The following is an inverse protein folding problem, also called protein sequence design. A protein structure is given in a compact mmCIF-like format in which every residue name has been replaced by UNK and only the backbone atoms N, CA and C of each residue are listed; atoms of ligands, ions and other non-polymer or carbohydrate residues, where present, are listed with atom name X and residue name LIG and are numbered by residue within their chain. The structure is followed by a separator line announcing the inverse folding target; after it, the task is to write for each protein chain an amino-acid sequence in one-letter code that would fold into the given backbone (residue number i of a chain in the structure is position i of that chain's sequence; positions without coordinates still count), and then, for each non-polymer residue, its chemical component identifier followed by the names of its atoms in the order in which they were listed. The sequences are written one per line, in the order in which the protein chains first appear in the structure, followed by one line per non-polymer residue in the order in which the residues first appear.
data_IF_975702885741
#
_entry.id   IF_975702885741
#
_cell.length_a   1.000
_cell.length_b   1.000
_cell.length_c   1.000
_cell.angle_alpha   90.00
_cell.angle_beta   90.00
_cell.angle_gamma   90.00
#
_symmetry.space_group_name_H-M   'P 1'
#
loop_
_entity.id
_entity.type
_entity.pdbx_description
1 polymer ?
2 non-polymer ?
3 water ?
#
# COMPACT_ATOMS: atom_id res chain seq x y z
N UNK A 9 -23.98 -4.57 -26.70
CA UNK A 9 -22.65 -5.09 -27.07
C UNK A 9 -21.51 -4.57 -26.20
N UNK A 10 -21.76 -3.51 -25.42
CA UNK A 10 -20.82 -2.91 -24.52
C UNK A 10 -20.07 -3.97 -23.70
N UNK A 11 -20.79 -4.66 -22.81
CA UNK A 11 -20.12 -5.56 -21.88
C UNK A 11 -19.48 -6.74 -22.63
N UNK A 12 -20.07 -7.12 -23.79
CA UNK A 12 -19.53 -8.20 -24.61
C UNK A 12 -18.09 -7.91 -24.97
N UNK A 13 -17.85 -6.68 -25.45
CA UNK A 13 -16.51 -6.23 -25.75
C UNK A 13 -15.58 -6.49 -24.55
N UNK A 14 -16.02 -6.09 -23.35
CA UNK A 14 -15.21 -6.22 -22.14
C UNK A 14 -14.99 -7.68 -21.77
N UNK A 15 -16.10 -8.44 -21.68
CA UNK A 15 -16.06 -9.78 -21.13
C UNK A 15 -15.35 -10.73 -22.08
N UNK A 16 -15.34 -10.40 -23.36
CA UNK A 16 -14.50 -11.08 -24.33
C UNK A 16 -13.04 -11.07 -23.88
N UNK A 17 -12.56 -9.97 -23.31
CA UNK A 17 -11.16 -9.86 -22.93
C UNK A 17 -10.98 -10.36 -21.50
N UNK A 18 -11.83 -9.86 -20.58
CA UNK A 18 -11.70 -10.24 -19.19
C UNK A 18 -12.97 -10.94 -18.73
N UNK A 19 -13.17 -12.21 -19.13
CA UNK A 19 -14.40 -12.94 -18.84
C UNK A 19 -14.44 -13.20 -17.34
N UNK A 20 -15.66 -13.18 -16.79
CA UNK A 20 -15.89 -13.28 -15.36
C UNK A 20 -15.19 -12.13 -14.63
N UNK A 21 -15.21 -10.95 -15.24
CA UNK A 21 -15.00 -9.72 -14.52
C UNK A 21 -16.03 -8.74 -15.05
N UNK A 22 -16.66 -7.96 -14.16
CA UNK A 22 -17.49 -6.86 -14.64
C UNK A 22 -16.61 -5.67 -14.97
N UNK A 23 -17.19 -4.72 -15.72
CA UNK A 23 -16.63 -3.38 -15.73
C UNK A 23 -16.72 -2.90 -14.28
N UNK A 24 -15.62 -2.39 -13.66
CA UNK A 24 -15.72 -1.83 -12.31
C UNK A 24 -16.56 -0.55 -12.32
N UNK A 25 -17.28 -0.29 -11.23
CA UNK A 25 -18.30 0.75 -11.18
C UNK A 25 -17.75 2.13 -11.53
N UNK A 26 -16.51 2.44 -11.11
CA UNK A 26 -15.91 3.70 -11.49
C UNK A 26 -15.85 3.79 -13.02
N UNK A 27 -15.26 2.78 -13.68
CA UNK A 27 -15.12 2.84 -15.11
C UNK A 27 -16.50 2.83 -15.77
N UNK A 28 -17.35 1.93 -15.33
CA UNK A 28 -18.70 1.84 -15.80
C UNK A 28 -19.39 3.20 -15.82
N UNK A 29 -19.10 3.99 -14.77
CA UNK A 29 -19.64 5.34 -14.67
C UNK A 29 -19.02 6.22 -15.74
N UNK A 30 -17.69 6.18 -15.92
CA UNK A 30 -17.05 7.09 -16.84
C UNK A 30 -17.43 6.81 -18.29
N UNK A 31 -17.88 5.60 -18.60
CA UNK A 31 -18.24 5.24 -19.95
C UNK A 31 -19.63 5.70 -20.37
N UNK A 32 -20.42 6.20 -19.44
CA UNK A 32 -21.73 6.77 -19.75
C UNK A 32 -21.56 7.98 -20.67
N UNK A 33 -22.52 8.27 -21.59
CA UNK A 33 -22.42 9.44 -22.46
C UNK A 33 -22.74 10.75 -21.70
N UNK A 48 -22.16 19.74 -16.04
CA UNK A 48 -20.99 19.38 -16.87
C UNK A 48 -19.72 19.36 -16.02
N UNK A 49 -19.37 20.51 -15.42
CA UNK A 49 -18.05 20.61 -14.87
C UNK A 49 -17.83 19.57 -13.78
N UNK A 50 -16.57 19.27 -13.62
CA UNK A 50 -16.08 18.30 -12.67
C UNK A 50 -15.19 19.03 -11.65
N UNK A 51 -14.37 18.26 -10.92
CA UNK A 51 -13.43 18.87 -10.01
C UNK A 51 -12.01 18.35 -10.29
N UNK A 52 -11.08 19.28 -10.30
CA UNK A 52 -9.68 18.94 -10.35
C UNK A 52 -9.11 19.26 -8.98
N UNK A 53 -8.44 18.31 -8.31
CA UNK A 53 -7.73 18.64 -7.09
C UNK A 53 -6.51 19.47 -7.44
N UNK A 54 -6.28 20.51 -6.65
CA UNK A 54 -5.22 21.46 -6.90
C UNK A 54 -4.07 21.27 -5.93
N UNK A 55 -4.25 20.46 -4.89
CA UNK A 55 -3.23 20.28 -3.88
C UNK A 55 -2.01 19.61 -4.50
N UNK A 56 -0.79 20.15 -4.23
CA UNK A 56 0.44 19.49 -4.59
C UNK A 56 1.23 19.16 -3.34
N UNK A 57 2.14 18.20 -3.44
CA UNK A 57 2.87 17.77 -2.25
C UNK A 57 4.14 17.03 -2.66
N UNK A 58 4.98 16.80 -1.65
CA UNK A 58 6.17 15.99 -1.83
C UNK A 58 5.89 14.56 -1.42
N UNK A 59 6.67 13.64 -1.97
CA UNK A 59 6.56 12.23 -1.67
C UNK A 59 6.60 11.97 -0.19
N UNK A 60 7.38 12.75 0.54
CA UNK A 60 7.54 12.42 1.95
C UNK A 60 6.31 12.85 2.75
N UNK A 61 5.27 13.35 2.07
CA UNK A 61 4.03 13.72 2.73
C UNK A 61 2.99 12.62 2.60
N UNK A 62 3.28 11.59 1.80
CA UNK A 62 2.43 10.42 1.73
C UNK A 62 2.80 9.48 2.88
N UNK A 63 2.14 9.61 4.01
CA UNK A 63 2.42 8.71 5.12
C UNK A 63 1.17 8.49 5.97
N UNK A 64 1.14 7.42 6.77
CA UNK A 64 -0.04 7.10 7.55
C UNK A 64 -0.28 8.19 8.56
N UNK A 65 -1.47 8.79 8.49
CA UNK A 65 -1.88 9.79 9.44
C UNK A 65 -1.74 11.22 8.91
N UNK A 66 -1.13 11.40 7.74
CA UNK A 66 -1.09 12.70 7.13
C UNK A 66 -2.51 13.23 7.00
N UNK A 67 -2.67 14.47 7.45
CA UNK A 67 -3.88 15.23 7.27
C UNK A 67 -3.81 16.02 5.98
N UNK A 68 -4.74 15.73 5.06
CA UNK A 68 -4.77 16.41 3.78
C UNK A 68 -6.02 17.26 3.77
N UNK A 69 -5.89 18.55 3.47
CA UNK A 69 -7.05 19.36 3.18
C UNK A 69 -7.03 19.57 1.68
N UNK A 70 -8.08 19.12 1.03
CA UNK A 70 -8.08 18.96 -0.40
C UNK A 70 -8.66 20.24 -1.00
N UNK A 71 -7.99 20.81 -1.99
CA UNK A 71 -8.48 22.00 -2.64
C UNK A 71 -8.98 21.60 -4.01
N UNK A 72 -10.22 21.94 -4.33
CA UNK A 72 -10.77 21.54 -5.61
C UNK A 72 -11.14 22.73 -6.44
N UNK A 73 -10.87 22.61 -7.73
CA UNK A 73 -11.10 23.66 -8.69
C UNK A 73 -12.11 23.21 -9.72
N UNK A 74 -12.88 24.17 -10.22
CA UNK A 74 -13.81 23.90 -11.31
C UNK A 74 -13.11 23.93 -12.66
N UNK A 75 -11.82 24.28 -12.68
CA UNK A 75 -11.06 24.43 -13.90
C UNK A 75 -9.63 23.88 -13.73
N UNK A 76 -9.04 23.25 -14.77
CA UNK A 76 -7.67 22.77 -14.65
C UNK A 76 -6.80 24.00 -14.76
N UNK A 77 -5.51 23.87 -14.51
CA UNK A 77 -4.51 24.94 -14.74
C UNK A 77 -3.81 24.83 -16.11
N UNK A 78 -4.24 25.64 -17.10
CA UNK A 78 -3.76 25.47 -18.46
C UNK A 78 -3.98 24.00 -18.77
N UNK A 79 -2.91 23.24 -19.06
CA UNK A 79 -2.94 21.80 -19.29
C UNK A 79 -3.59 21.00 -18.15
N UNK A 80 -3.93 19.71 -18.39
CA UNK A 80 -4.37 18.83 -17.32
C UNK A 80 -3.14 18.74 -16.40
N UNK A 81 -3.23 19.42 -15.25
CA UNK A 81 -2.10 19.61 -14.37
C UNK A 81 -1.02 19.82 -15.44
N UNK A 82 0.05 19.07 -15.35
CA UNK A 82 0.88 18.84 -16.50
C UNK A 82 0.48 17.42 -16.80
N UNK A 83 0.32 17.11 -18.06
CA UNK A 83 -0.27 15.84 -18.50
C UNK A 83 0.10 14.71 -17.53
N UNK A 104 -7.64 17.72 -27.96
CA UNK A 104 -7.64 16.51 -28.83
C UNK A 104 -8.91 16.37 -29.70
N UNK A 105 -9.50 17.47 -30.16
CA UNK A 105 -10.29 17.46 -31.38
C UNK A 105 -9.38 18.08 -32.41
N UNK A 106 -8.43 18.82 -31.85
CA UNK A 106 -7.18 19.18 -32.48
C UNK A 106 -6.26 17.97 -32.68
N UNK A 107 -6.45 16.92 -31.88
CA UNK A 107 -5.58 15.76 -31.92
C UNK A 107 -4.15 16.26 -31.76
N UNK A 108 -3.91 16.97 -30.66
CA UNK A 108 -2.55 17.06 -30.18
C UNK A 108 -2.22 15.66 -29.70
N UNK A 109 -2.36 14.66 -30.58
CA UNK A 109 -2.21 13.26 -30.23
C UNK A 109 -1.33 12.61 -31.28
N UNK A 110 -0.43 13.40 -31.88
CA UNK A 110 0.28 12.98 -33.08
C UNK A 110 1.69 12.56 -32.71
N UNK A 111 1.87 11.96 -31.52
CA UNK A 111 3.16 11.42 -31.09
C UNK A 111 3.18 9.89 -30.98
N UNK A 112 2.03 9.25 -31.26
CA UNK A 112 1.77 7.81 -31.22
C UNK A 112 1.65 7.37 -29.77
N UNK A 113 2.53 7.92 -28.90
CA UNK A 113 2.43 7.54 -27.49
C UNK A 113 1.09 8.03 -26.90
N UNK A 114 0.47 9.00 -27.58
CA UNK A 114 -0.83 9.55 -27.28
C UNK A 114 -1.91 9.03 -28.22
N UNK A 115 -3.14 8.97 -27.74
CA UNK A 115 -4.25 8.44 -28.51
C UNK A 115 -5.55 9.00 -27.97
N UNK A 116 -6.61 8.93 -28.78
CA UNK A 116 -7.84 9.61 -28.46
C UNK A 116 -8.99 8.64 -28.63
N UNK A 117 -9.43 8.05 -27.52
CA UNK A 117 -10.31 6.89 -27.56
C UNK A 117 -11.77 7.32 -27.51
N UNK A 118 -12.61 6.69 -28.34
CA UNK A 118 -14.00 7.09 -28.53
C UNK A 118 -14.97 5.98 -28.18
N UNK A 119 -14.48 4.81 -27.85
CA UNK A 119 -15.32 3.69 -27.47
C UNK A 119 -14.51 2.77 -26.58
N UNK A 120 -15.21 1.98 -25.77
CA UNK A 120 -14.53 1.08 -24.84
C UNK A 120 -13.58 0.16 -25.62
N UNK A 121 -13.97 -0.26 -26.82
CA UNK A 121 -13.14 -1.15 -27.62
C UNK A 121 -11.80 -0.47 -27.94
N UNK A 122 -11.85 0.73 -28.48
CA UNK A 122 -10.63 1.43 -28.81
C UNK A 122 -9.81 1.69 -27.54
N UNK A 123 -10.46 2.01 -26.44
CA UNK A 123 -9.77 2.27 -25.20
C UNK A 123 -8.99 1.03 -24.78
N UNK A 124 -9.64 -0.12 -24.79
CA UNK A 124 -8.97 -1.33 -24.39
C UNK A 124 -7.84 -1.64 -25.34
N UNK A 125 -8.12 -1.49 -26.64
CA UNK A 125 -7.11 -1.77 -27.65
C UNK A 125 -5.82 -1.03 -27.35
N UNK A 126 -5.92 0.28 -27.15
CA UNK A 126 -4.73 1.08 -26.88
C UNK A 126 -4.05 0.59 -25.61
N UNK A 127 -4.79 0.38 -24.53
CA UNK A 127 -4.17 0.00 -23.27
C UNK A 127 -3.40 -1.30 -23.44
N UNK A 128 -4.06 -2.32 -24.03
CA UNK A 128 -3.39 -3.59 -24.12
C UNK A 128 -2.25 -3.50 -25.11
N UNK A 129 -2.37 -2.65 -26.12
CA UNK A 129 -1.28 -2.58 -27.08
C UNK A 129 0.00 -2.13 -26.39
N UNK A 130 -0.10 -1.38 -25.29
CA UNK A 130 1.08 -0.87 -24.62
C UNK A 130 1.47 -1.76 -23.43
N UNK A 131 0.50 -2.38 -22.76
CA UNK A 131 0.74 -3.03 -21.48
C UNK A 131 0.49 -4.54 -21.50
N UNK A 132 -0.19 -5.03 -22.54
CA UNK A 132 -0.70 -6.39 -22.52
C UNK A 132 -2.01 -6.48 -21.77
N UNK A 133 -2.50 -7.70 -21.63
CA UNK A 133 -3.88 -8.00 -21.31
C UNK A 133 -4.04 -8.04 -19.79
N UNK A 134 -2.94 -8.26 -19.05
CA UNK A 134 -3.08 -8.52 -17.64
C UNK A 134 -3.02 -7.22 -16.86
N UNK A 135 -4.10 -6.44 -16.99
CA UNK A 135 -4.13 -5.10 -16.44
C UNK A 135 -5.51 -4.84 -15.83
N UNK A 136 -5.54 -3.83 -14.96
CA UNK A 136 -6.77 -3.37 -14.36
C UNK A 136 -6.85 -1.85 -14.50
N UNK A 137 -8.05 -1.28 -14.69
CA UNK A 137 -8.24 0.16 -14.62
C UNK A 137 -8.60 0.62 -13.21
N UNK A 138 -7.99 1.71 -12.77
CA UNK A 138 -8.31 2.34 -11.50
C UNK A 138 -8.58 3.83 -11.68
N UNK A 139 -9.30 4.41 -10.72
CA UNK A 139 -9.59 5.83 -10.72
C UNK A 139 -9.85 6.27 -9.29
N UNK A 140 -9.76 7.56 -9.05
CA UNK A 140 -9.95 8.08 -7.69
C UNK A 140 -11.42 8.05 -7.34
N UNK A 141 -11.73 8.08 -6.05
CA UNK A 141 -13.10 8.20 -5.57
C UNK A 141 -13.19 9.20 -4.44
N UNK A 142 -12.87 10.45 -4.75
CA UNK A 142 -13.13 11.53 -3.82
C UNK A 142 -14.64 11.60 -3.63
N UNK A 143 -15.03 11.94 -2.40
CA UNK A 143 -16.43 11.97 -2.02
C UNK A 143 -16.97 13.39 -2.09
N UNK A 144 -18.28 13.48 -2.37
CA UNK A 144 -18.94 14.66 -2.89
C UNK A 144 -18.54 15.98 -2.27
N UNK A 145 -18.68 16.19 -0.97
CA UNK A 145 -18.36 17.52 -0.48
C UNK A 145 -17.40 17.47 0.70
N UNK A 146 -16.59 16.43 0.70
CA UNK A 146 -15.64 16.26 1.76
C UNK A 146 -14.40 17.02 1.35
N UNK A 147 -13.67 17.46 2.39
CA UNK A 147 -12.57 18.37 2.24
C UNK A 147 -11.30 17.77 2.85
N UNK A 148 -11.49 17.18 4.04
CA UNK A 148 -10.37 16.78 4.86
C UNK A 148 -10.31 15.26 4.98
N UNK A 149 -9.13 14.72 4.68
CA UNK A 149 -8.95 13.29 4.69
C UNK A 149 -7.70 12.94 5.46
N UNK A 150 -7.68 11.75 6.06
CA UNK A 150 -6.48 11.22 6.65
C UNK A 150 -5.98 10.02 5.83
N UNK A 151 -4.69 9.99 5.55
CA UNK A 151 -4.12 8.95 4.73
C UNK A 151 -3.97 7.70 5.58
N UNK A 152 -4.41 6.56 5.05
CA UNK A 152 -4.36 5.31 5.78
C UNK A 152 -3.10 4.53 5.39
N UNK A 153 -2.68 4.68 4.13
CA UNK A 153 -1.59 3.89 3.60
C UNK A 153 -1.27 4.35 2.18
N UNK A 154 -0.24 3.75 1.56
CA UNK A 154 0.24 4.20 0.28
C UNK A 154 0.79 3.02 -0.48
N UNK A 155 0.21 2.75 -1.66
CA UNK A 155 0.55 1.54 -2.38
C UNK A 155 1.22 1.92 -3.68
N UNK A 156 2.40 1.37 -3.91
CA UNK A 156 3.18 1.70 -5.08
C UNK A 156 2.67 0.92 -6.28
N UNK A 157 2.32 1.58 -7.37
CA UNK A 157 1.85 0.90 -8.58
C UNK A 157 2.91 0.95 -9.67
N UNK A 158 4.13 1.41 -9.37
CA UNK A 158 5.20 1.40 -10.37
C UNK A 158 5.10 2.52 -11.40
N UNK A 159 5.92 2.38 -12.46
CA UNK A 159 6.17 3.44 -13.42
C UNK A 159 5.71 3.07 -14.83
N UNK A 160 5.08 1.90 -15.00
CA UNK A 160 4.43 1.58 -16.25
C UNK A 160 2.93 1.62 -16.05
N UNK A 161 2.29 2.43 -16.89
CA UNK A 161 0.85 2.63 -16.80
C UNK A 161 0.36 3.42 -18.00
N UNK A 162 -0.95 3.42 -18.23
CA UNK A 162 -1.54 4.25 -19.25
C UNK A 162 -2.60 5.09 -18.59
N UNK A 163 -2.58 6.40 -18.87
CA UNK A 163 -3.56 7.28 -18.28
C UNK A 163 -4.53 7.72 -19.32
N UNK A 164 -5.79 7.75 -18.92
CA UNK A 164 -6.86 8.13 -19.80
C UNK A 164 -7.72 9.19 -19.12
N UNK A 165 -7.87 10.36 -19.74
CA UNK A 165 -8.64 11.45 -19.18
C UNK A 165 -9.94 11.62 -19.96
N UNK A 166 -11.06 11.52 -19.23
CA UNK A 166 -12.39 11.59 -19.82
C UNK A 166 -12.68 13.06 -20.13
N UNK A 167 -12.75 13.38 -21.41
CA UNK A 167 -12.94 14.77 -21.79
C UNK A 167 -14.40 15.10 -21.49
N UNK A 168 -14.67 16.40 -21.39
CA UNK A 168 -15.91 16.87 -20.81
C UNK A 168 -17.04 16.88 -21.84
N UNK A 169 -16.84 16.30 -23.03
CA UNK A 169 -17.92 16.22 -24.02
C UNK A 169 -19.09 15.38 -23.52
N UNK A 170 -20.25 15.53 -24.14
CA UNK A 170 -21.33 14.56 -23.88
C UNK A 170 -20.84 13.17 -24.25
N UNK A 171 -20.29 13.09 -25.47
CA UNK A 171 -19.80 11.83 -26.01
C UNK A 171 -18.67 11.30 -25.13
N UNK A 172 -18.66 9.98 -25.02
CA UNK A 172 -17.54 9.24 -24.44
C UNK A 172 -16.30 9.51 -25.27
N UNK A 173 -15.36 10.28 -24.70
CA UNK A 173 -14.07 10.56 -25.33
C UNK A 173 -12.99 10.56 -24.26
N UNK A 174 -11.88 9.84 -24.47
CA UNK A 174 -10.76 9.96 -23.55
C UNK A 174 -9.48 10.27 -24.32
N UNK A 175 -8.63 11.10 -23.71
CA UNK A 175 -7.29 11.30 -24.21
C UNK A 175 -6.38 10.38 -23.41
N UNK A 176 -5.69 9.47 -24.10
CA UNK A 176 -4.91 8.46 -23.41
C UNK A 176 -3.43 8.63 -23.77
N UNK A 177 -2.56 8.40 -22.79
CA UNK A 177 -1.15 8.44 -23.05
C UNK A 177 -0.41 7.52 -22.07
N UNK A 178 0.79 7.12 -22.48
CA UNK A 178 1.65 6.36 -21.59
C UNK A 178 2.29 7.33 -20.62
N UNK A 179 2.83 6.81 -19.50
CA UNK A 179 3.51 7.64 -18.53
C UNK A 179 5.00 7.32 -18.52
N UNK A 180 5.80 8.34 -18.23
CA UNK A 180 7.25 8.19 -18.21
C UNK A 180 7.82 9.13 -17.16
N UNK A 181 8.90 8.70 -16.50
CA UNK A 181 9.51 9.51 -15.46
C UNK A 181 8.56 9.86 -14.32
N UNK A 182 7.72 8.90 -13.96
CA UNK A 182 6.61 9.14 -13.06
C UNK A 182 6.24 7.84 -12.32
N UNK A 183 5.92 7.93 -11.02
CA UNK A 183 5.45 6.79 -10.27
C UNK A 183 4.02 7.00 -9.82
N UNK A 184 3.18 5.97 -9.95
CA UNK A 184 1.80 6.07 -9.54
C UNK A 184 1.58 5.39 -8.20
N UNK A 185 0.64 5.92 -7.42
CA UNK A 185 0.33 5.33 -6.14
C UNK A 185 -1.19 5.24 -5.96
N UNK A 186 -1.61 4.27 -5.17
CA UNK A 186 -2.99 4.21 -4.74
C UNK A 186 -3.02 4.55 -3.27
N UNK A 187 -3.86 5.51 -2.87
CA UNK A 187 -3.75 6.12 -1.56
C UNK A 187 -5.07 6.00 -0.83
N UNK A 188 -5.23 4.97 0.00
CA UNK A 188 -6.45 4.85 0.78
C UNK A 188 -6.52 5.93 1.85
N UNK A 189 -7.73 6.41 2.08
CA UNK A 189 -7.95 7.57 2.91
C UNK A 189 -9.26 7.39 3.63
N UNK A 190 -9.38 8.01 4.79
CA UNK A 190 -10.65 8.12 5.46
C UNK A 190 -10.98 9.60 5.56
N UNK A 191 -12.22 9.94 5.21
CA UNK A 191 -12.67 11.32 5.20
C UNK A 191 -13.09 11.75 6.60
N UNK A 192 -13.33 13.05 6.76
CA UNK A 192 -13.77 13.64 8.02
C UNK A 192 -15.03 12.96 8.53
N UNK A 193 -15.95 12.62 7.61
CA UNK A 193 -17.21 12.06 8.04
C UNK A 193 -17.10 10.57 8.39
N UNK A 194 -15.89 10.00 8.28
CA UNK A 194 -15.68 8.61 8.66
C UNK A 194 -15.73 7.61 7.49
N UNK A 195 -16.17 8.06 6.32
CA UNK A 195 -16.20 7.19 5.17
C UNK A 195 -14.80 6.91 4.64
N UNK A 196 -14.59 5.70 4.15
CA UNK A 196 -13.28 5.30 3.64
C UNK A 196 -13.35 5.27 2.15
N UNK A 197 -12.26 5.71 1.50
CA UNK A 197 -12.22 5.69 0.06
C UNK A 197 -10.76 5.63 -0.34
N UNK A 198 -10.42 5.99 -1.57
CA UNK A 198 -9.04 5.99 -1.98
C UNK A 198 -8.90 6.93 -3.17
N UNK A 199 -7.67 7.42 -3.38
CA UNK A 199 -7.39 8.26 -4.51
C UNK A 199 -6.08 7.88 -5.16
N UNK A 200 -5.93 8.22 -6.44
CA UNK A 200 -4.68 7.97 -7.14
C UNK A 200 -3.81 9.19 -7.04
N UNK A 201 -2.53 8.95 -6.71
CA UNK A 201 -1.54 10.00 -6.73
C UNK A 201 -0.47 9.69 -7.76
N UNK A 202 0.12 10.75 -8.29
CA UNK A 202 1.14 10.65 -9.29
C UNK A 202 2.33 11.47 -8.83
N UNK A 203 3.53 10.87 -8.76
CA UNK A 203 4.73 11.63 -8.47
C UNK A 203 5.62 11.68 -9.70
N UNK A 204 5.90 12.89 -10.16
CA UNK A 204 6.77 13.12 -11.28
C UNK A 204 8.19 13.32 -10.78
N UNK A 205 9.10 12.48 -11.26
CA UNK A 205 10.42 12.44 -10.68
C UNK A 205 11.42 13.00 -11.68
N UNK A 206 11.19 12.80 -12.98
CA UNK A 206 11.74 13.71 -13.97
C UNK A 206 10.88 14.96 -13.90
N UNK A 207 11.20 15.82 -12.94
CA UNK A 207 10.31 16.88 -12.47
C UNK A 207 10.37 18.09 -13.40
N UNK A 208 10.56 17.80 -14.70
CA UNK A 208 10.66 18.79 -15.76
C UNK A 208 9.30 18.99 -16.42
N UNK A 209 9.23 19.83 -17.46
CA UNK A 209 8.11 19.80 -18.41
C UNK A 209 6.77 20.23 -17.80
N UNK A 210 6.85 21.26 -16.96
CA UNK A 210 5.74 21.78 -16.20
C UNK A 210 5.90 23.29 -16.01
N UNK A 211 4.80 23.97 -15.73
CA UNK A 211 4.85 25.35 -15.26
C UNK A 211 5.69 25.50 -14.00
N UNK A 212 6.89 26.05 -14.14
CA UNK A 212 7.74 26.38 -13.02
C UNK A 212 6.97 27.29 -12.06
N UNK A 213 6.11 28.16 -12.61
CA UNK A 213 5.29 29.05 -11.82
C UNK A 213 4.48 28.26 -10.79
N UNK A 214 3.81 27.18 -11.19
CA UNK A 214 2.93 26.49 -10.25
C UNK A 214 3.78 25.69 -9.27
N UNK A 215 4.90 25.12 -9.73
CA UNK A 215 5.83 24.46 -8.83
C UNK A 215 6.24 25.45 -7.74
N UNK A 216 6.56 26.67 -8.17
CA UNK A 216 6.92 27.67 -7.20
C UNK A 216 5.71 28.02 -6.35
N UNK A 217 4.56 28.27 -6.98
CA UNK A 217 3.39 28.69 -6.24
C UNK A 217 3.12 27.71 -5.09
N UNK A 218 3.11 26.41 -5.44
CA UNK A 218 2.64 25.38 -4.55
C UNK A 218 3.74 24.91 -3.59
N UNK A 219 4.99 24.85 -4.08
CA UNK A 219 6.05 24.16 -3.33
C UNK A 219 7.30 25.03 -3.17
N UNK A 220 7.25 26.26 -3.72
CA UNK A 220 8.33 27.23 -3.60
C UNK A 220 9.62 26.61 -4.13
N UNK A 221 9.49 25.94 -5.28
CA UNK A 221 10.57 25.23 -5.93
C UNK A 221 10.38 25.39 -7.44
N UNK A 222 11.48 25.13 -8.17
CA UNK A 222 11.52 25.26 -9.61
C UNK A 222 11.98 23.92 -10.22
N UNK A 223 11.81 23.69 -11.54
CA UNK A 223 12.08 22.39 -12.13
C UNK A 223 13.43 21.74 -11.87
N UNK A 224 13.53 20.43 -12.17
CA UNK A 224 14.81 19.74 -12.13
C UNK A 224 15.21 19.24 -10.75
N UNK A 225 14.77 19.90 -9.68
CA UNK A 225 15.38 19.66 -8.38
C UNK A 225 14.78 18.44 -7.64
N UNK A 226 13.46 18.40 -7.49
CA UNK A 226 12.86 17.45 -6.56
C UNK A 226 11.53 16.94 -7.09
N UNK A 227 11.12 15.77 -6.58
CA UNK A 227 9.94 15.09 -7.09
C UNK A 227 8.68 15.80 -6.60
N UNK A 228 7.76 16.08 -7.52
CA UNK A 228 6.52 16.76 -7.18
C UNK A 228 5.37 15.79 -7.41
N UNK A 229 4.43 15.76 -6.46
CA UNK A 229 3.32 14.82 -6.51
C UNK A 229 2.01 15.58 -6.47
N UNK A 230 0.99 15.01 -7.12
CA UNK A 230 -0.38 15.45 -6.97
C UNK A 230 -1.39 14.34 -7.20
N UNK A 231 -2.65 14.59 -6.86
CA UNK A 231 -3.69 13.59 -7.03
C UNK A 231 -4.35 13.71 -8.39
N UNK A 232 -5.13 12.68 -8.76
CA UNK A 232 -5.92 12.70 -9.97
C UNK A 232 -7.40 12.77 -9.62
N UNK A 233 -8.17 13.39 -10.50
CA UNK A 233 -9.60 13.53 -10.33
C UNK A 233 -10.33 12.23 -10.63
N UNK A 234 -11.57 12.14 -10.13
CA UNK A 234 -12.38 10.96 -10.29
C UNK A 234 -12.63 10.64 -11.77
N UNK A 235 -12.33 11.56 -12.67
CA UNK A 235 -12.67 11.37 -14.07
C UNK A 235 -11.52 10.70 -14.82
N UNK A 236 -10.38 10.50 -14.16
CA UNK A 236 -9.24 9.88 -14.83
C UNK A 236 -9.35 8.37 -14.63
N UNK A 237 -8.85 7.62 -15.62
CA UNK A 237 -8.64 6.20 -15.47
C UNK A 237 -7.17 5.94 -15.67
N UNK A 238 -6.61 5.07 -14.84
CA UNK A 238 -5.24 4.67 -15.05
C UNK A 238 -5.21 3.14 -15.16
N UNK A 239 -4.59 2.63 -16.22
CA UNK A 239 -4.45 1.20 -16.39
C UNK A 239 -3.10 0.76 -15.87
N UNK A 240 -3.11 -0.30 -15.07
CA UNK A 240 -1.93 -0.70 -14.33
C UNK A 240 -1.80 -2.21 -14.44
N UNK A 241 -0.58 -2.75 -14.58
CA UNK A 241 -0.36 -4.18 -14.59
C UNK A 241 -0.75 -4.86 -13.28
N UNK A 242 -1.23 -6.09 -13.42
CA UNK A 242 -1.62 -6.86 -12.26
C UNK A 242 -0.41 -7.18 -11.37
N UNK A 243 0.78 -7.29 -11.98
CA UNK A 243 2.01 -7.56 -11.27
C UNK A 243 2.20 -6.54 -10.15
N UNK A 244 2.04 -5.27 -10.50
CA UNK A 244 2.28 -4.17 -9.59
C UNK A 244 1.33 -4.25 -8.39
N UNK A 245 0.05 -4.44 -8.68
CA UNK A 245 -1.01 -4.46 -7.70
C UNK A 245 -0.78 -5.54 -6.66
N UNK A 246 -0.46 -6.74 -7.12
CA UNK A 246 -0.31 -7.88 -6.22
C UNK A 246 0.74 -7.58 -5.14
N UNK A 247 1.80 -6.84 -5.55
CA UNK A 247 2.86 -6.47 -4.61
C UNK A 247 3.45 -7.75 -4.04
N UNK A 248 3.39 -7.93 -2.70
CA UNK A 248 3.97 -9.08 -2.05
C UNK A 248 3.25 -10.37 -2.42
N UNK A 249 1.94 -10.28 -2.58
CA UNK A 249 1.04 -11.41 -2.56
C UNK A 249 1.22 -12.21 -3.86
N UNK A 250 2.16 -11.77 -4.72
CA UNK A 250 2.64 -12.56 -5.85
C UNK A 250 3.20 -13.90 -5.35
N UNK A 251 3.93 -13.88 -4.22
CA UNK A 251 4.61 -15.06 -3.71
C UNK A 251 4.97 -14.79 -2.23
N UNK B 9 2.63 -35.05 7.29
CA UNK B 9 1.75 -34.79 8.47
C UNK B 9 1.46 -33.31 8.67
N UNK B 10 2.52 -32.49 8.69
CA UNK B 10 2.32 -31.08 9.01
C UNK B 10 1.43 -30.43 7.94
N UNK B 11 1.83 -30.56 6.66
CA UNK B 11 1.06 -29.96 5.58
C UNK B 11 -0.36 -30.54 5.54
N UNK B 12 -0.54 -31.78 5.97
CA UNK B 12 -1.88 -32.37 6.02
C UNK B 12 -2.79 -31.51 6.92
N UNK B 13 -2.26 -31.27 8.11
CA UNK B 13 -2.90 -30.42 9.12
C UNK B 13 -3.26 -29.08 8.47
N UNK B 14 -2.29 -28.47 7.76
CA UNK B 14 -2.46 -27.17 7.16
C UNK B 14 -3.53 -27.21 6.06
N UNK B 15 -3.38 -28.14 5.12
CA UNK B 15 -4.21 -28.17 3.92
C UNK B 15 -5.63 -28.55 4.26
N UNK B 16 -5.82 -29.26 5.37
CA UNK B 16 -7.16 -29.47 5.90
C UNK B 16 -7.88 -28.13 6.11
N UNK B 17 -7.17 -27.12 6.58
CA UNK B 17 -7.79 -25.85 6.89
C UNK B 17 -7.78 -24.95 5.66
N UNK B 18 -6.61 -24.83 5.02
CA UNK B 18 -6.48 -23.97 3.87
C UNK B 18 -6.06 -24.79 2.66
N UNK B 19 -7.01 -25.56 2.07
CA UNK B 19 -6.70 -26.46 0.97
C UNK B 19 -6.34 -25.61 -0.24
N UNK B 20 -5.43 -26.14 -1.06
CA UNK B 20 -4.87 -25.42 -2.19
C UNK B 20 -4.19 -24.14 -1.73
N UNK B 21 -3.54 -24.19 -0.57
CA UNK B 21 -2.51 -23.24 -0.24
C UNK B 21 -1.38 -24.02 0.39
N UNK B 22 -0.12 -23.69 0.08
CA UNK B 22 1.01 -24.25 0.82
C UNK B 22 1.24 -23.45 2.08
N UNK B 23 2.00 -24.05 3.01
CA UNK B 23 2.63 -23.26 4.03
C UNK B 23 3.53 -22.27 3.30
N UNK B 24 3.46 -20.95 3.59
CA UNK B 24 4.40 -20.01 2.97
C UNK B 24 5.82 -20.24 3.47
N UNK B 25 6.81 -19.98 2.62
CA UNK B 25 8.20 -20.37 2.90
C UNK B 25 8.72 -19.77 4.20
N UNK B 26 8.35 -18.54 4.52
CA UNK B 26 8.71 -17.93 5.77
C UNK B 26 8.24 -18.84 6.92
N UNK B 27 6.94 -19.15 6.96
CA UNK B 27 6.40 -19.93 8.06
C UNK B 27 7.01 -21.33 8.04
N UNK B 28 7.03 -21.93 6.87
CA UNK B 28 7.61 -23.25 6.68
C UNK B 28 9.00 -23.32 7.29
N UNK B 29 9.76 -22.22 7.16
CA UNK B 29 11.09 -22.13 7.75
C UNK B 29 10.99 -22.08 9.27
N UNK B 30 10.10 -21.25 9.82
CA UNK B 30 10.05 -21.08 11.26
C UNK B 30 9.60 -22.34 11.99
N UNK B 31 8.89 -23.22 11.30
CA UNK B 31 8.41 -24.45 11.89
C UNK B 31 9.45 -25.57 12.02
N UNK B 32 10.61 -25.39 11.42
CA UNK B 32 11.70 -26.34 11.53
C UNK B 32 12.17 -26.38 12.99
N UNK B 33 12.66 -27.54 13.50
CA UNK B 33 13.16 -27.64 14.88
C UNK B 33 14.52 -26.96 15.04
N UNK B 49 20.94 -18.24 17.58
CA UNK B 49 20.69 -16.80 17.88
C UNK B 49 20.07 -16.12 16.66
N UNK B 50 19.68 -14.85 16.84
CA UNK B 50 18.76 -14.24 15.91
C UNK B 50 19.24 -12.84 15.60
N UNK B 51 18.38 -12.03 14.98
CA UNK B 51 18.55 -10.60 15.07
C UNK B 51 17.23 -9.94 15.43
N UNK B 52 17.32 -8.98 16.34
CA UNK B 52 16.22 -8.08 16.61
C UNK B 52 16.59 -6.73 16.05
N UNK B 53 15.75 -6.12 15.19
CA UNK B 53 16.00 -4.76 14.74
C UNK B 53 15.73 -3.82 15.91
N UNK B 54 16.61 -2.85 16.08
CA UNK B 54 16.56 -1.93 17.20
C UNK B 54 16.06 -0.55 16.80
N UNK B 55 15.95 -0.30 15.51
CA UNK B 55 15.56 1.01 15.01
C UNK B 55 14.12 1.32 15.46
N UNK B 56 13.88 2.53 16.00
CA UNK B 56 12.52 2.99 16.30
C UNK B 56 12.19 4.25 15.50
N UNK B 57 10.90 4.53 15.29
CA UNK B 57 10.54 5.64 14.43
C UNK B 57 9.10 6.07 14.70
N UNK B 58 8.77 7.25 14.17
CA UNK B 58 7.40 7.72 14.15
C UNK B 58 6.74 7.31 12.83
N UNK B 59 5.43 7.22 12.89
CA UNK B 59 4.61 6.90 11.75
C UNK B 59 4.93 7.78 10.57
N UNK B 60 5.26 9.05 10.80
CA UNK B 60 5.46 9.92 9.65
C UNK B 60 6.79 9.65 8.96
N UNK B 61 7.53 8.63 9.42
CA UNK B 61 8.77 8.24 8.75
C UNK B 61 8.55 7.07 7.81
N UNK B 62 7.35 6.48 7.83
CA UNK B 62 7.00 5.47 6.84
C UNK B 62 6.49 6.13 5.59
N UNK B 63 7.39 6.40 4.64
CA UNK B 63 6.94 7.00 3.39
C UNK B 63 7.83 6.56 2.23
N UNK B 64 7.35 6.69 0.99
CA UNK B 64 8.11 6.21 -0.15
C UNK B 64 9.40 7.00 -0.28
N UNK B 65 10.50 6.29 -0.26
CA UNK B 65 11.81 6.90 -0.44
C UNK B 65 12.56 7.08 0.87
N UNK B 66 11.89 6.85 2.01
CA UNK B 66 12.59 6.88 3.27
C UNK B 66 13.78 5.92 3.20
N UNK B 67 14.94 6.45 3.59
CA UNK B 67 16.14 5.69 3.77
C UNK B 67 16.21 5.18 5.20
N UNK B 68 16.26 3.86 5.35
CA UNK B 68 16.34 3.25 6.66
C UNK B 68 17.70 2.59 6.75
N UNK B 69 18.47 2.91 7.79
CA UNK B 69 19.66 2.14 8.08
C UNK B 69 19.29 1.31 9.30
N UNK B 70 19.39 0.01 9.13
CA UNK B 70 18.77 -0.90 10.05
C UNK B 70 19.82 -1.30 11.08
N UNK B 71 19.47 -1.23 12.35
CA UNK B 71 20.40 -1.55 13.40
C UNK B 71 19.94 -2.87 14.00
N UNK B 72 20.82 -3.87 14.04
CA UNK B 72 20.41 -5.17 14.52
C UNK B 72 21.20 -5.58 15.74
N UNK B 73 20.47 -6.20 16.66
CA UNK B 73 21.04 -6.64 17.92
C UNK B 73 20.96 -8.15 18.02
N UNK B 74 21.94 -8.71 18.72
CA UNK B 74 21.94 -10.14 19.01
C UNK B 74 21.04 -10.47 20.19
N UNK B 75 20.52 -9.43 20.87
CA UNK B 75 19.73 -9.60 22.09
C UNK B 75 18.56 -8.63 22.10
N UNK B 76 17.38 -9.04 22.64
CA UNK B 76 16.24 -8.14 22.73
C UNK B 76 16.55 -7.08 23.80
N UNK B 104 4.33 -20.46 28.48
CA UNK B 104 5.66 -20.92 28.02
C UNK B 104 6.49 -21.40 29.21
N UNK B 105 7.78 -21.67 28.94
CA UNK B 105 8.73 -21.87 30.02
C UNK B 105 8.37 -20.84 31.09
N UNK B 106 8.02 -19.64 30.63
CA UNK B 106 7.47 -18.62 31.52
C UNK B 106 5.99 -18.52 31.17
N UNK B 107 5.17 -19.45 31.69
CA UNK B 107 3.74 -19.36 31.41
C UNK B 107 3.31 -18.00 31.92
N UNK B 108 3.11 -17.09 30.98
CA UNK B 108 2.58 -15.77 31.28
C UNK B 108 1.24 -15.68 30.60
N UNK B 109 0.62 -16.84 30.33
CA UNK B 109 -0.71 -16.93 29.78
C UNK B 109 -1.76 -17.19 30.87
N UNK B 110 -1.57 -16.53 32.01
CA UNK B 110 -2.64 -16.37 32.98
C UNK B 110 -3.89 -15.83 32.28
N UNK B 111 -3.77 -15.28 31.06
CA UNK B 111 -4.76 -14.32 30.57
C UNK B 111 -5.79 -14.72 29.48
N UNK B 112 -5.73 -15.94 28.91
CA UNK B 112 -6.57 -16.53 27.86
C UNK B 112 -6.20 -15.90 26.53
N UNK B 113 -5.83 -14.61 26.53
CA UNK B 113 -5.44 -13.92 25.31
C UNK B 113 -3.96 -14.17 25.02
N UNK B 114 -3.34 -15.13 25.74
CA UNK B 114 -1.93 -15.46 25.60
C UNK B 114 -1.80 -16.98 25.64
N UNK B 115 -0.85 -17.55 24.92
CA UNK B 115 -0.80 -18.98 24.71
C UNK B 115 0.59 -19.38 24.23
N UNK B 116 0.93 -20.67 24.39
CA UNK B 116 2.29 -21.10 24.11
C UNK B 116 2.24 -22.35 23.25
N UNK B 117 2.43 -22.13 21.95
CA UNK B 117 2.15 -23.15 20.93
C UNK B 117 3.36 -24.01 20.67
N UNK B 118 3.15 -25.32 20.53
CA UNK B 118 4.21 -26.31 20.44
C UNK B 118 4.17 -27.06 19.11
N UNK B 119 3.11 -26.88 18.35
CA UNK B 119 2.96 -27.61 17.09
C UNK B 119 2.09 -26.77 16.17
N UNK B 120 2.22 -26.99 14.86
CA UNK B 120 1.48 -26.21 13.89
C UNK B 120 -0.01 -26.32 14.18
N UNK B 121 -0.48 -27.49 14.63
CA UNK B 121 -1.90 -27.66 14.91
C UNK B 121 -2.34 -26.70 16.01
N UNK B 122 -1.63 -26.70 17.14
CA UNK B 122 -1.99 -25.82 18.23
C UNK B 122 -1.88 -24.36 17.79
N UNK B 123 -0.87 -24.04 16.99
CA UNK B 123 -0.68 -22.68 16.55
C UNK B 123 -1.88 -22.22 15.76
N UNK B 124 -2.32 -23.04 14.81
CA UNK B 124 -3.45 -22.68 14.00
C UNK B 124 -4.68 -22.57 14.87
N UNK B 125 -4.85 -23.56 15.75
CA UNK B 125 -6.02 -23.57 16.64
C UNK B 125 -6.18 -22.23 17.35
N UNK B 126 -5.12 -21.78 17.97
CA UNK B 126 -5.18 -20.53 18.70
C UNK B 126 -5.51 -19.37 17.78
N UNK B 127 -4.84 -19.28 16.66
CA UNK B 127 -5.04 -18.15 15.76
C UNK B 127 -6.50 -18.09 15.33
N UNK B 128 -7.05 -19.23 14.89
CA UNK B 128 -8.40 -19.19 14.40
C UNK B 128 -9.34 -18.99 15.56
N UNK B 129 -8.98 -19.45 16.75
CA UNK B 129 -9.93 -19.28 17.86
C UNK B 129 -10.16 -17.79 18.13
N UNK B 130 -9.19 -16.94 17.78
CA UNK B 130 -9.30 -15.52 18.04
C UNK B 130 -9.78 -14.76 16.79
N UNK B 131 -9.42 -15.21 15.59
CA UNK B 131 -9.63 -14.43 14.38
C UNK B 131 -10.56 -15.08 13.36
N UNK B 132 -10.86 -16.37 13.55
CA UNK B 132 -11.52 -17.12 12.51
C UNK B 132 -10.55 -17.63 11.47
N UNK B 133 -11.10 -18.28 10.45
CA UNK B 133 -10.36 -19.13 9.55
C UNK B 133 -9.80 -18.31 8.39
N UNK B 134 -10.38 -17.14 8.13
CA UNK B 134 -9.99 -16.40 6.95
C UNK B 134 -8.81 -15.48 7.25
N UNK B 135 -7.64 -16.10 7.43
CA UNK B 135 -6.46 -15.38 7.88
C UNK B 135 -5.24 -15.89 7.14
N UNK B 136 -4.19 -15.06 7.15
CA UNK B 136 -2.91 -15.40 6.58
C UNK B 136 -1.82 -15.09 7.59
N UNK B 137 -0.74 -15.88 7.64
CA UNK B 137 0.43 -15.52 8.43
C UNK B 137 1.45 -14.74 7.59
N UNK B 138 2.02 -13.69 8.20
CA UNK B 138 3.08 -12.93 7.60
C UNK B 138 4.26 -12.81 8.57
N UNK B 139 5.44 -12.56 8.02
CA UNK B 139 6.65 -12.35 8.79
C UNK B 139 7.61 -11.50 7.99
N UNK B 140 8.59 -10.90 8.67
CA UNK B 140 9.53 -10.03 7.98
C UNK B 140 10.53 -10.87 7.21
N UNK B 141 11.17 -10.29 6.21
CA UNK B 141 12.23 -10.95 5.48
C UNK B 141 13.39 -10.01 5.25
N UNK B 142 14.02 -9.61 6.33
CA UNK B 142 15.28 -8.91 6.23
C UNK B 142 16.29 -9.88 5.63
N UNK B 143 17.18 -9.33 4.82
CA UNK B 143 18.16 -10.11 4.08
C UNK B 143 19.51 -10.12 4.80
N UNK B 144 20.24 -11.22 4.60
CA UNK B 144 21.34 -11.65 5.46
C UNK B 144 22.29 -10.56 5.91
N UNK B 145 22.95 -9.81 5.03
CA UNK B 145 23.91 -8.86 5.57
C UNK B 145 23.70 -7.46 5.03
N UNK B 146 22.45 -7.20 4.70
CA UNK B 146 22.11 -5.92 4.15
C UNK B 146 21.80 -5.02 5.33
N UNK B 147 22.05 -3.72 5.15
CA UNK B 147 21.95 -2.76 6.22
C UNK B 147 20.97 -1.63 5.86
N UNK B 148 21.06 -1.20 4.60
CA UNK B 148 20.38 -0.01 4.16
C UNK B 148 19.28 -0.37 3.16
N UNK B 149 18.09 0.15 3.44
CA UNK B 149 16.93 -0.15 2.61
C UNK B 149 16.19 1.15 2.28
N UNK B 150 15.50 1.17 1.16
CA UNK B 150 14.61 2.25 0.83
C UNK B 150 13.17 1.76 0.85
N UNK B 151 12.27 2.54 1.46
CA UNK B 151 10.91 2.12 1.59
C UNK B 151 10.18 2.34 0.27
N UNK B 152 9.44 1.34 -0.20
CA UNK B 152 8.74 1.42 -1.47
C UNK B 152 7.30 1.84 -1.26
N UNK B 153 6.72 1.42 -0.13
CA UNK B 153 5.32 1.65 0.15
C UNK B 153 4.97 1.15 1.55
N UNK B 154 3.70 1.32 1.96
CA UNK B 154 3.30 1.01 3.32
C UNK B 154 1.85 0.55 3.32
N UNK B 155 1.61 -0.66 3.79
CA UNK B 155 0.29 -1.25 3.66
C UNK B 155 -0.28 -1.46 5.04
N UNK B 156 -1.48 -0.92 5.26
CA UNK B 156 -2.11 -0.98 6.55
C UNK B 156 -2.77 -2.33 6.75
N UNK B 157 -2.47 -3.02 7.84
CA UNK B 157 -3.09 -4.32 8.10
C UNK B 157 -4.08 -4.21 9.26
N UNK B 158 -4.36 -3.00 9.76
CA UNK B 158 -5.36 -2.85 10.82
C UNK B 158 -4.86 -3.25 12.21
N UNK B 159 -5.82 -3.39 13.16
CA UNK B 159 -5.50 -3.48 14.58
C UNK B 159 -5.94 -4.80 15.20
N UNK B 160 -6.47 -5.73 14.40
CA UNK B 160 -6.77 -7.07 14.88
C UNK B 160 -5.79 -8.02 14.23
N UNK B 161 -5.09 -8.76 15.10
CA UNK B 161 -4.07 -9.69 14.66
C UNK B 161 -3.61 -10.54 15.82
N UNK B 162 -2.91 -11.64 15.55
CA UNK B 162 -2.28 -12.45 16.56
C UNK B 162 -0.79 -12.50 16.25
N UNK B 163 0.02 -12.27 17.29
CA UNK B 163 1.44 -12.32 17.09
C UNK B 163 1.99 -13.54 17.77
N UNK B 164 2.93 -14.16 17.06
CA UNK B 164 3.55 -15.37 17.55
C UNK B 164 5.05 -15.19 17.44
N UNK B 165 5.75 -15.35 18.58
CA UNK B 165 7.20 -15.19 18.59
C UNK B 165 7.83 -16.56 18.76
N UNK B 166 8.70 -16.93 17.81
CA UNK B 166 9.36 -18.22 17.80
C UNK B 166 10.48 -18.15 18.84
N UNK B 167 10.36 -18.92 19.89
CA UNK B 167 11.35 -18.84 20.96
C UNK B 167 12.62 -19.52 20.45
N UNK B 168 13.75 -19.16 21.04
CA UNK B 168 15.03 -19.53 20.46
C UNK B 168 15.41 -20.96 20.80
N UNK B 169 14.49 -21.74 21.41
CA UNK B 169 14.79 -23.13 21.81
C UNK B 169 14.89 -24.01 20.56
N UNK B 170 15.61 -25.14 20.58
CA UNK B 170 15.66 -25.98 19.38
C UNK B 170 14.26 -26.39 18.99
N UNK B 171 13.47 -26.76 20.01
CA UNK B 171 12.09 -27.20 19.78
C UNK B 171 11.28 -26.06 19.20
N UNK B 172 10.37 -26.40 18.30
CA UNK B 172 9.34 -25.51 17.81
C UNK B 172 8.48 -25.06 18.98
N UNK B 173 8.63 -23.79 19.39
CA UNK B 173 7.81 -23.20 20.43
C UNK B 173 7.51 -21.76 20.05
N UNK B 174 6.24 -21.34 20.11
CA UNK B 174 5.94 -19.95 19.93
C UNK B 174 5.09 -19.42 21.08
N UNK B 175 5.39 -18.21 21.50
CA UNK B 175 4.55 -17.51 22.45
C UNK B 175 3.61 -16.65 21.63
N UNK B 176 2.31 -16.89 21.79
CA UNK B 176 1.35 -16.20 20.92
C UNK B 176 0.41 -15.35 21.79
N UNK B 177 0.03 -14.19 21.26
CA UNK B 177 -0.90 -13.33 21.96
C UNK B 177 -1.61 -12.43 20.96
N UNK B 178 -2.78 -11.93 21.38
CA UNK B 178 -3.49 -10.94 20.59
C UNK B 178 -2.79 -9.60 20.73
N UNK B 179 -3.06 -8.66 19.81
CA UNK B 179 -2.56 -7.32 19.94
C UNK B 179 -3.70 -6.38 20.27
N UNK B 180 -3.40 -5.28 20.94
CA UNK B 180 -4.38 -4.26 21.29
C UNK B 180 -3.69 -2.90 21.27
N UNK B 181 -4.42 -1.85 20.92
CA UNK B 181 -3.88 -0.50 20.92
C UNK B 181 -2.67 -0.33 20.01
N UNK B 182 -2.72 -1.00 18.86
CA UNK B 182 -1.58 -1.14 17.98
C UNK B 182 -2.03 -1.34 16.54
N UNK B 183 -1.34 -0.72 15.58
CA UNK B 183 -1.61 -0.96 14.17
C UNK B 183 -0.44 -1.64 13.50
N UNK B 184 -0.73 -2.66 12.67
CA UNK B 184 0.33 -3.36 11.98
C UNK B 184 0.44 -2.91 10.53
N UNK B 185 1.65 -2.93 9.99
CA UNK B 185 1.87 -2.55 8.62
C UNK B 185 2.78 -3.54 7.92
N UNK B 186 2.61 -3.67 6.61
CA UNK B 186 3.56 -4.41 5.80
C UNK B 186 4.32 -3.40 4.96
N UNK B 187 5.64 -3.44 5.01
CA UNK B 187 6.46 -2.36 4.48
C UNK B 187 7.43 -2.92 3.44
N UNK B 188 7.06 -2.86 2.15
CA UNK B 188 7.98 -3.29 1.12
C UNK B 188 9.15 -2.35 1.00
N UNK B 189 10.31 -2.93 0.71
CA UNK B 189 11.56 -2.22 0.74
C UNK B 189 12.47 -2.78 -0.35
N UNK B 190 13.38 -1.95 -0.83
CA UNK B 190 14.43 -2.45 -1.70
C UNK B 190 15.75 -2.19 -1.00
N UNK B 191 16.60 -3.20 -0.96
CA UNK B 191 17.87 -3.13 -0.26
C UNK B 191 18.93 -2.48 -1.13
N UNK B 192 20.08 -2.18 -0.53
CA UNK B 192 21.21 -1.57 -1.23
C UNK B 192 21.62 -2.41 -2.44
N UNK B 193 21.59 -3.73 -2.32
CA UNK B 193 22.06 -4.55 -3.41
C UNK B 193 21.03 -4.70 -4.52
N UNK B 194 19.85 -4.06 -4.36
CA UNK B 194 18.86 -4.08 -5.43
C UNK B 194 17.75 -5.13 -5.22
N UNK B 195 17.93 -6.05 -4.29
CA UNK B 195 16.90 -7.01 -4.01
C UNK B 195 15.72 -6.38 -3.28
N UNK B 196 14.54 -6.88 -3.59
CA UNK B 196 13.31 -6.36 -3.00
C UNK B 196 12.83 -7.34 -1.96
N UNK B 197 12.31 -6.81 -0.86
CA UNK B 197 11.78 -7.65 0.19
C UNK B 197 10.75 -6.85 0.95
N UNK B 198 10.39 -7.27 2.16
CA UNK B 198 9.45 -6.51 2.93
C UNK B 198 9.62 -6.84 4.40
N UNK B 199 9.15 -5.93 5.25
CA UNK B 199 9.20 -6.18 6.67
C UNK B 199 7.91 -5.72 7.33
N UNK B 200 7.62 -6.31 8.48
CA UNK B 200 6.45 -5.91 9.25
C UNK B 200 6.83 -4.85 10.25
N UNK B 201 6.00 -3.81 10.31
CA UNK B 201 6.14 -2.78 11.30
C UNK B 201 4.91 -2.76 12.20
N UNK B 202 5.13 -2.34 13.43
CA UNK B 202 4.10 -2.25 14.42
C UNK B 202 4.14 -0.84 15.00
N UNK B 203 3.00 -0.14 14.99
CA UNK B 203 2.90 1.15 15.64
C UNK B 203 1.96 1.08 16.84
N UNK B 204 2.53 1.35 18.02
CA UNK B 204 1.78 1.34 19.25
C UNK B 204 1.23 2.73 19.52
N UNK B 205 -0.10 2.80 19.65
CA UNK B 205 -0.73 4.10 19.69
C UNK B 205 -1.27 4.36 21.08
N UNK B 206 -1.70 3.31 21.80
CA UNK B 206 -1.71 3.38 23.25
C UNK B 206 -0.25 3.23 23.68
N UNK B 207 0.47 4.35 23.64
CA UNK B 207 1.92 4.36 23.67
C UNK B 207 2.40 4.28 25.14
N UNK B 208 1.63 3.57 25.97
CA UNK B 208 1.93 3.50 27.41
C UNK B 208 2.65 2.18 27.69
N UNK B 209 2.96 1.89 28.96
CA UNK B 209 3.35 0.54 29.37
C UNK B 209 4.69 0.08 28.76
N UNK B 210 5.63 1.03 28.74
CA UNK B 210 6.93 0.86 28.13
C UNK B 210 7.97 1.68 28.89
N UNK B 211 9.24 1.32 28.74
CA UNK B 211 10.32 2.06 29.39
C UNK B 211 10.40 3.47 28.84
N UNK B 212 9.94 4.45 29.62
CA UNK B 212 9.98 5.84 29.23
C UNK B 212 11.39 6.22 28.81
N UNK B 213 12.40 5.64 29.47
CA UNK B 213 13.80 5.92 29.15
C UNK B 213 14.07 5.56 27.69
N UNK B 214 13.58 4.41 27.18
CA UNK B 214 13.95 4.07 25.81
C UNK B 214 13.16 4.94 24.82
N UNK B 215 11.90 5.25 25.16
CA UNK B 215 11.12 6.18 24.37
C UNK B 215 11.89 7.49 24.25
N UNK B 216 12.43 7.93 25.38
CA UNK B 216 13.21 9.15 25.36
C UNK B 216 14.48 8.92 24.55
N UNK B 217 15.19 7.83 24.83
CA UNK B 217 16.46 7.58 24.16
C UNK B 217 16.28 7.66 22.65
N UNK B 218 15.25 6.96 22.16
CA UNK B 218 15.07 6.75 20.73
C UNK B 218 14.35 7.93 20.07
N UNK B 219 13.36 8.52 20.76
CA UNK B 219 12.43 9.44 20.13
C UNK B 219 12.29 10.76 20.90
N UNK B 220 13.03 10.88 22.02
CA UNK B 220 13.08 12.09 22.82
C UNK B 220 11.66 12.45 23.24
N UNK B 221 10.92 11.44 23.66
CA UNK B 221 9.53 11.56 24.08
C UNK B 221 9.30 10.60 25.26
N UNK B 222 8.21 10.85 25.96
CA UNK B 222 7.83 10.07 27.14
C UNK B 222 6.40 9.57 26.96
N UNK B 223 5.94 8.55 27.72
CA UNK B 223 4.68 7.86 27.41
C UNK B 223 3.42 8.71 27.24
N UNK B 224 2.38 8.08 26.69
CA UNK B 224 1.06 8.67 26.62
C UNK B 224 0.86 9.62 25.43
N UNK B 225 1.92 10.26 24.95
CA UNK B 225 1.74 11.38 24.04
C UNK B 225 1.60 10.95 22.58
N UNK B 226 2.52 10.15 22.06
CA UNK B 226 2.60 9.97 20.61
C UNK B 226 2.95 8.55 20.23
N UNK B 227 2.58 8.17 19.01
CA UNK B 227 2.68 6.80 18.56
C UNK B 227 4.13 6.45 18.28
N UNK B 228 4.59 5.31 18.82
CA UNK B 228 5.94 4.85 18.55
C UNK B 228 5.89 3.57 17.72
N UNK B 229 6.74 3.50 16.70
CA UNK B 229 6.72 2.39 15.77
C UNK B 229 8.08 1.70 15.73
N UNK B 230 8.06 0.38 15.52
CA UNK B 230 9.28 -0.36 15.22
C UNK B 230 9.00 -1.57 14.34
N UNK B 231 10.07 -2.18 13.81
CA UNK B 231 9.94 -3.37 12.99
C UNK B 231 9.98 -4.64 13.82
N UNK B 232 9.51 -5.76 13.23
CA UNK B 232 9.63 -7.07 13.81
C UNK B 232 10.69 -7.88 13.08
N UNK B 233 11.32 -8.79 13.82
CA UNK B 233 12.36 -9.65 13.29
C UNK B 233 11.77 -10.79 12.48
N UNK B 234 12.62 -11.41 11.66
CA UNK B 234 12.19 -12.48 10.77
C UNK B 234 11.61 -13.65 11.57
N UNK B 235 11.78 -13.69 12.89
CA UNK B 235 11.36 -14.86 13.65
C UNK B 235 9.92 -14.70 14.12
N UNK B 236 9.31 -13.53 13.89
CA UNK B 236 7.93 -13.35 14.32
C UNK B 236 6.99 -13.78 13.20
N UNK B 237 5.82 -14.28 13.60
CA UNK B 237 4.73 -14.51 12.69
C UNK B 237 3.56 -13.68 13.17
N UNK B 238 2.88 -13.03 12.23
CA UNK B 238 1.69 -12.31 12.60
C UNK B 238 0.54 -12.80 11.74
N UNK B 239 -0.57 -13.18 12.39
CA UNK B 239 -1.73 -13.65 11.66
C UNK B 239 -2.69 -12.49 11.49
N UNK B 240 -3.21 -12.33 10.27
CA UNK B 240 -3.96 -11.14 9.92
C UNK B 240 -5.16 -11.57 9.09
N UNK B 241 -6.32 -10.96 9.29
CA UNK B 241 -7.48 -11.22 8.45
C UNK B 241 -7.30 -10.90 6.98
N UNK B 242 -7.94 -11.70 6.14
CA UNK B 242 -7.86 -11.51 4.71
C UNK B 242 -8.50 -10.19 4.29
N UNK B 243 -9.53 -9.75 5.03
CA UNK B 243 -10.20 -8.50 4.74
C UNK B 243 -9.22 -7.35 4.69
N UNK B 244 -8.34 -7.29 5.69
CA UNK B 244 -7.39 -6.20 5.82
C UNK B 244 -6.45 -6.15 4.62
N UNK B 245 -5.90 -7.30 4.28
CA UNK B 245 -4.93 -7.47 3.21
C UNK B 245 -5.49 -7.00 1.88
N UNK B 246 -6.68 -7.43 1.55
CA UNK B 246 -7.29 -7.14 0.26
C UNK B 246 -7.37 -5.63 0.03
N UNK B 247 -7.62 -4.88 1.13
CA UNK B 247 -7.69 -3.43 1.05
C UNK B 247 -8.76 -3.04 0.04
N UNK B 248 -8.35 -2.31 -1.01
CA UNK B 248 -9.27 -1.84 -2.02
C UNK B 248 -9.81 -2.99 -2.86
N UNK B 249 -8.95 -3.97 -3.11
CA UNK B 249 -9.19 -4.97 -4.15
C UNK B 249 -10.38 -5.81 -3.69
N UNK B 250 -10.69 -5.83 -2.38
CA UNK B 250 -11.96 -6.33 -1.84
C UNK B 250 -12.39 -5.52 -0.62
#
# INVERSE_FOLDING_TARGET
AHGGRELIPDEDYWQAVWPNTPIPNTLKELLKPGAQDSEINDVPMKVDDTQYPKTFFFEHELFPGKKMNMKFSKIPFAQPYGVYTWGKVIKDLEKESFTFEDACVREAGKGEDKYCAKSLSTLIGFAVSKLGKNIQPFSSSFLDKQTDYTIEGVHNLGDKAVMCHRLNFQSTVFYCHEIHGTTAYMVPMVAADGRRTQALAVCHHDTSGMNAEVLYEMLKIKPGTETACHFLGNKAVMWVPNMAVNSVYNNANMAS
AHGGRELIPDEDYWQAVWPNTPIPNTLKELLKPGAQDSEINDVPMKVDDTQYPKTFFFEHELFPGKKMNMKFSKIPFAQPYGVYTWGKVIKDLEKESFTFEDACVREAGKGEDKYCAKSLSTLIGFAVSKLGKNIQPFSSSFLDKQTDYTIEGVHNLGDKAVMCHRLNFQSTVFYCHEIHGTTAYMVPMVAADGRRTQALAVCHHDTSGMNAEVLYEMLKIKPGTETACHFLGNKAVMWVPNMAVNSVYNNANMAS
#
